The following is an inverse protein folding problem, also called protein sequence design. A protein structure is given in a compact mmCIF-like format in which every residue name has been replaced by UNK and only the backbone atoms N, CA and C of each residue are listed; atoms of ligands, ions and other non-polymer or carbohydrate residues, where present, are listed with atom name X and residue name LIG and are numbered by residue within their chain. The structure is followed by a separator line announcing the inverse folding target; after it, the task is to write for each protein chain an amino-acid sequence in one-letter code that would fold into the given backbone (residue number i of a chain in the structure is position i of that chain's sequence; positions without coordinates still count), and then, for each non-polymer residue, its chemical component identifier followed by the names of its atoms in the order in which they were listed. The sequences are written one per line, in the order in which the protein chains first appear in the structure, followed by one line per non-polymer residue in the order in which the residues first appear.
data_IF_042002666118
#
_entry.id   IF_042002666118
#
_cell.length_a   1.000
_cell.length_b   1.000
_cell.length_c   1.000
_cell.angle_alpha   90.00
_cell.angle_beta   90.00
_cell.angle_gamma   90.00
#
_symmetry.space_group_name_H-M   'P 1'
#
loop_
_entity.id
_entity.type
_entity.pdbx_description
1 polymer ?
#
# COMPACT_ATOMS: atom_id res chain seq x y z
N UNK A 1 31.88 5.63 14.75
CA UNK A 1 30.86 4.85 14.89
C UNK A 1 30.60 3.77 14.03
N UNK A 2 31.25 2.48 14.37
CA UNK A 2 31.20 1.06 13.72
C UNK A 2 29.74 1.26 12.75
N UNK A 3 30.06 0.51 11.74
CA UNK A 3 28.95 -0.02 11.36
C UNK A 3 28.92 -1.52 10.92
N UNK A 4 28.87 -2.14 11.75
CA UNK A 4 28.73 -3.87 11.33
C UNK A 4 28.43 -4.61 12.64
N UNK A 5 27.40 -5.00 12.55
CA UNK A 5 26.78 -6.38 12.77
C UNK A 5 25.67 -5.96 12.35
N UNK A 6 25.21 -7.84 11.90
CA UNK A 6 24.32 -8.10 11.43
C UNK A 6 23.18 -7.70 12.34
N UNK A 7 22.34 -7.04 12.41
CA UNK A 7 21.20 -6.64 13.54
C UNK A 7 20.53 -7.17 12.96
N UNK A 8 20.26 -8.76 13.35
CA UNK A 8 19.04 -9.53 13.05
C UNK A 8 17.86 -9.52 14.04
N UNK A 9 17.03 -8.48 13.18
CA UNK A 9 15.20 -7.99 13.45
C UNK A 9 15.23 -9.46 14.12
N UNK A 10 14.99 -8.91 15.51
CA UNK A 10 14.94 -9.65 16.49
C UNK A 10 13.13 -9.71 16.51
N UNK A 11 12.33 -10.97 16.90
CA UNK A 11 11.44 -11.42 16.97
C UNK A 11 10.04 -9.86 17.92
N UNK A 12 10.79 -9.22 18.62
CA UNK A 12 10.13 -8.24 19.39
C UNK A 12 10.62 -7.09 18.65
N UNK A 13 11.34 -6.73 17.77
CA UNK A 13 11.18 -5.09 16.91
C UNK A 13 10.08 -5.39 15.73
N UNK A 14 9.42 -6.48 15.83
CA UNK A 14 8.22 -6.30 14.82
C UNK A 14 7.36 -6.54 15.27
N UNK A 15 6.16 -5.77 15.18
CA UNK A 15 4.67 -5.84 15.89
C UNK A 15 4.27 -7.07 15.12
N UNK A 16 3.36 -7.19 15.49
CA UNK A 16 2.49 -8.58 15.02
C UNK A 16 0.96 -7.74 14.42
N UNK A 17 0.41 -8.98 13.39
CA UNK A 17 -0.25 -8.37 12.55
C UNK A 17 -1.67 -7.46 13.45
N UNK A 18 -2.33 -7.86 14.33
CA UNK A 18 -3.38 -7.33 14.91
C UNK A 18 -3.04 -5.71 15.51
N UNK A 19 -1.82 -5.40 15.83
CA UNK A 19 -1.05 -4.34 16.55
C UNK A 19 -0.67 -3.92 15.25
N UNK A 20 -0.40 -4.11 13.96
CA UNK A 20 -0.24 -3.44 12.91
C UNK A 20 -1.75 -2.81 12.36
N UNK A 21 -2.68 -3.22 12.35
CA UNK A 21 -3.67 -2.77 12.25
C UNK A 21 -4.56 -1.85 13.51
N UNK A 22 -4.47 -1.90 14.61
CA UNK A 22 -4.66 -0.87 15.51
C UNK A 22 -3.79 0.30 15.42
N UNK A 23 -2.61 0.01 14.96
CA UNK A 23 -1.54 1.45 14.40
C UNK A 23 -2.09 1.55 13.17
N UNK A 24 -2.65 1.35 12.09
CA UNK A 24 -3.54 2.02 11.33
C UNK A 24 -4.53 2.85 11.92
N UNK A 25 -5.32 2.49 12.37
CA UNK A 25 -6.75 2.36 13.00
C UNK A 25 -6.37 3.69 14.00
N UNK A 26 -5.27 4.36 14.72
CA UNK A 26 -4.70 5.19 15.71
C UNK A 26 -4.60 5.77 14.61
N UNK A 27 -3.90 6.02 13.49
CA UNK A 27 -3.35 6.96 12.62
C UNK A 27 -4.42 7.94 11.45
N UNK A 28 -5.19 6.79 11.48
CA UNK A 28 -6.55 7.31 10.51
C UNK A 28 -7.85 8.03 11.02
N UNK A 29 -8.16 7.14 12.65
CA UNK A 29 -9.21 7.79 13.11
C UNK A 29 -8.68 8.16 14.50
N UNK A 30 -8.06 8.54 14.70
CA UNK A 30 -7.10 9.65 16.20
C UNK A 30 -6.42 10.90 15.49
N UNK A 31 -5.32 9.96 14.80
CA UNK A 31 -4.38 11.16 14.62
C UNK A 31 -5.02 12.03 13.66
N UNK A 32 -5.03 11.57 12.49
CA UNK A 32 -5.30 12.45 11.15
C UNK A 32 -6.45 13.19 11.35
N UNK A 33 -8.09 12.94 12.28
CA UNK A 33 -8.85 13.91 12.56
C UNK A 33 -8.56 14.89 13.41
N UNK A 34 -7.75 14.48 14.90
CA UNK A 34 -7.21 15.66 15.55
C UNK A 34 -6.32 16.48 15.15
N UNK A 35 -5.26 15.93 14.56
CA UNK A 35 -3.74 16.82 14.03
C UNK A 35 -4.08 17.83 12.36
N UNK A 36 -5.57 16.96 11.56
CA UNK A 36 -5.35 17.36 10.40
C UNK A 36 -4.51 16.86 9.39
N UNK A 37 -5.48 16.62 8.03
CA UNK A 37 -4.97 16.04 6.69
C UNK A 37 -3.18 16.56 6.52
N UNK A 38 -2.87 17.95 6.52
CA UNK A 38 -1.74 18.30 5.96
C UNK A 38 -0.97 18.70 7.44
N UNK A 39 -1.02 18.58 8.49
CA UNK A 39 -0.13 18.58 9.38
C UNK A 39 0.39 17.28 9.89
N UNK A 40 -0.14 16.74 9.75
CA UNK A 40 0.17 14.97 10.09
C UNK A 40 0.47 13.80 9.16
N UNK A 41 0.41 14.62 7.72
CA UNK A 41 0.80 13.79 6.60
C UNK A 41 2.19 13.44 6.92
N UNK A 42 3.50 14.03 6.50
CA UNK A 42 4.38 13.28 6.72
C UNK A 42 4.67 12.29 8.09
N UNK A 43 4.25 12.72 9.20
CA UNK A 43 4.20 11.27 9.97
C UNK A 43 3.29 10.08 9.67
N UNK A 44 2.34 10.35 9.66
CA UNK A 44 1.47 9.14 8.84
C UNK A 44 1.88 8.36 7.69
N UNK A 45 2.45 8.92 7.11
CA UNK A 45 3.35 8.49 5.53
C UNK A 45 3.88 7.82 5.81
N UNK A 46 5.35 8.57 7.08
CA UNK A 46 6.27 7.43 6.95
C UNK A 46 5.72 6.25 8.23
N UNK A 47 5.13 6.62 9.05
CA UNK A 47 4.20 5.51 9.84
C UNK A 47 3.53 4.35 9.42
N UNK A 48 3.06 4.63 8.22
CA UNK A 48 2.08 3.90 7.57
C UNK A 48 2.90 2.65 6.46
N UNK A 49 4.24 3.67 6.19
CA UNK A 49 5.33 2.84 5.48
C UNK A 49 5.75 1.79 6.26
N UNK A 50 6.03 2.20 7.81
CA UNK A 50 6.76 0.94 8.46
C UNK A 50 5.70 -0.14 8.70
N UNK A 51 4.64 0.18 9.12
CA UNK A 51 3.15 -0.96 9.03
C UNK A 51 3.45 -1.51 8.20
N UNK A 52 3.61 -1.49 6.62
CA UNK A 52 3.50 -2.00 5.56
C UNK A 52 5.15 -2.60 5.53
N UNK A 53 6.17 -2.37 5.95
CA UNK A 53 7.42 -3.02 6.06
C UNK A 53 7.40 -4.03 7.04
N UNK A 54 6.84 -3.94 8.24
CA UNK A 54 6.68 -5.21 9.21
C UNK A 54 5.80 -5.71 8.55
N UNK A 55 4.66 -6.22 7.64
CA UNK A 55 3.93 -7.10 7.44
C UNK A 55 5.05 -7.98 6.29
N UNK A 56 5.86 -7.35 5.71
CA UNK A 56 6.96 -7.96 4.74
C UNK A 56 8.20 -8.48 5.52
N UNK A 57 8.38 -8.20 6.24
CA UNK A 57 9.80 -8.61 7.60
C UNK A 57 8.97 -10.02 7.78
N UNK A 58 7.71 -10.03 8.49
CA UNK A 58 7.05 -11.20 8.72
C UNK A 58 6.72 -12.46 7.58
N UNK A 59 6.50 -11.76 6.16
CA UNK A 59 6.55 -12.70 5.57
C UNK A 59 4.77 -13.17 5.16
N UNK A 60 4.09 -11.46 5.93
CA UNK A 60 2.42 -12.33 6.41
C UNK A 60 1.85 -11.18 4.79
N UNK A 61 0.91 -12.37 4.28
CA UNK A 61 0.30 -11.53 3.08
C UNK A 61 -1.31 -12.32 2.98
N UNK A 62 -1.42 -12.42 4.56
CA UNK A 62 -3.19 -12.91 4.66
C UNK A 62 -3.78 -11.47 4.63
N UNK A 63 -5.30 -11.67 5.07
CA UNK A 63 -6.04 -10.66 5.30
C UNK A 63 -5.75 -9.44 5.84
N UNK A 64 -5.44 -9.16 6.85
CA UNK A 64 -5.17 -8.33 8.02
C UNK A 64 -4.05 -7.27 7.01
N UNK A 65 -3.06 -8.61 6.73
CA UNK A 65 -2.03 -7.40 5.96
C UNK A 65 -2.49 -6.67 4.49
N UNK A 66 -3.55 -7.55 3.70
CA UNK A 66 -4.29 -7.07 2.32
C UNK A 66 -5.12 -5.40 3.15
N UNK A 67 -5.73 -5.80 4.34
CA UNK A 67 -6.70 -4.68 4.01
C UNK A 67 -6.18 -3.61 4.94
N UNK A 68 -4.53 -3.99 5.58
CA UNK A 68 -3.81 -2.47 5.86
C UNK A 68 -3.02 -2.07 4.48
N UNK A 69 -2.67 -2.45 3.92
CA UNK A 69 -2.63 -2.31 2.75
C UNK A 69 -3.17 -1.32 1.74
N UNK A 70 -4.48 -2.14 1.67
CA UNK A 70 -5.75 -0.97 0.74
C UNK A 70 -6.18 0.05 1.85
N UNK A 71 -6.08 0.35 3.07
CA UNK A 71 -5.86 1.46 3.77
C UNK A 71 -5.09 2.48 3.44
N UNK A 72 -3.19 2.11 3.47
CA UNK A 72 -2.81 2.57 2.93
C UNK A 72 -3.15 3.48 1.27
N UNK A 73 -3.11 2.14 0.59
CA UNK A 73 -3.42 3.09 -0.45
C UNK A 73 -4.40 3.75 -1.17
N UNK A 74 -5.51 3.64 -0.17
CA UNK A 74 -6.72 4.71 -0.29
C UNK A 74 -5.79 6.21 0.69
N UNK A 75 -5.65 6.28 1.62
CA UNK A 75 -4.49 7.07 1.87
C UNK A 75 -3.94 7.86 1.38
N UNK A 76 -2.87 7.08 0.08
CA UNK A 76 -1.85 7.82 -0.72
C UNK A 76 -2.41 8.78 -1.47
N UNK A 77 -3.69 8.03 -2.16
CA UNK A 77 -4.52 8.73 -3.51
C UNK A 77 -5.36 9.84 -2.81
N UNK A 78 -5.49 9.93 -1.78
CA UNK A 78 -6.30 11.24 -0.78
C UNK A 78 -5.13 12.27 -0.84
N UNK A 79 -3.76 12.02 -0.28
CA UNK A 79 -2.85 12.97 0.27
C UNK A 79 -2.29 13.57 -1.56
N UNK A 80 -1.78 12.42 -2.44
CA UNK A 80 -1.74 13.25 -4.12
C UNK A 80 -3.07 14.37 -4.31
N UNK A 81 -4.49 14.33 -3.84
CA UNK A 81 -5.36 15.41 -4.15
C UNK A 81 -5.34 16.52 -2.78
N UNK A 82 -5.37 15.95 -1.66
CA UNK A 82 -5.17 17.05 -0.59
C UNK A 82 -4.39 18.06 -0.38
N UNK A 83 -3.23 17.14 -1.01
CA UNK A 83 -2.03 18.12 -0.74
C UNK A 83 -1.50 18.39 -2.10
N UNK A 84 -1.71 18.43 -3.14
CA UNK A 84 -1.15 19.18 -4.19
C UNK A 84 -0.07 19.57 -4.27
N UNK A 85 -0.87 20.99 -4.00
CA UNK A 85 -0.60 22.54 -3.98
C UNK A 85 0.02 23.25 -2.35
N UNK A 86 -0.12 22.42 -1.62
CA UNK A 86 1.39 22.40 -0.34
C UNK A 86 2.15 22.71 -0.55
N UNK A 87 2.69 23.66 -0.16
CA UNK A 87 4.42 23.87 -0.22
C UNK A 87 5.40 22.41 0.91
N UNK A 88 6.00 22.04 -0.52
CA UNK A 88 7.15 21.22 0.30
C UNK A 88 6.41 19.65 0.37
N UNK A 89 5.00 19.47 -0.52
CA UNK A 89 4.58 18.42 -0.51
C UNK A 89 5.33 17.44 -2.37
N UNK A 90 5.82 16.10 -2.16
CA UNK A 90 6.74 15.53 -3.17
C UNK A 90 5.45 15.04 -4.00
N UNK A 91 5.05 15.44 -5.03
CA UNK A 91 4.24 14.42 -5.83
C UNK A 91 4.82 12.97 -5.94
N UNK A 92 5.82 13.17 -6.23
CA UNK A 92 6.48 12.06 -6.65
C UNK A 92 7.26 10.95 -6.01
N UNK A 93 7.37 10.97 -4.22
CA UNK A 93 7.28 10.65 -3.65
C UNK A 93 6.37 10.06 -3.47
N UNK A 94 5.43 10.93 -3.43
CA UNK A 94 3.97 9.86 -3.01
C UNK A 94 3.25 9.00 -3.92
N UNK A 95 3.24 9.50 -5.00
CA UNK A 95 3.09 7.97 -6.32
C UNK A 95 3.81 7.07 -6.15
N UNK A 96 5.38 7.26 -5.52
CA UNK A 96 6.01 5.92 -5.42
C UNK A 96 5.74 5.31 -4.58
N UNK A 97 4.84 5.49 -3.04
CA UNK A 97 4.66 5.08 -2.20
C UNK A 97 3.01 3.98 -2.64
N UNK A 98 2.31 5.11 -3.27
CA UNK A 98 1.00 4.44 -4.22
C UNK A 98 1.47 2.91 -4.66
N UNK A 99 2.84 3.43 -5.37
CA UNK A 99 2.79 2.23 -6.65
C UNK A 99 3.22 1.39 -5.75
N UNK A 100 4.06 1.66 -4.96
CA UNK A 100 4.36 0.17 -4.24
C UNK A 100 3.52 -0.12 -3.59
N UNK A 101 2.79 1.06 -3.01
CA UNK A 101 1.66 -0.30 -1.81
C UNK A 101 0.75 -1.29 -3.21
N UNK A 102 0.25 -0.56 -3.95
CA UNK A 102 -0.12 -1.44 -4.75
C UNK A 102 0.23 -2.44 -5.76
N UNK A 103 1.32 -2.72 -5.51
CA UNK A 103 2.62 -3.61 -5.92
C UNK A 103 2.53 -5.04 -4.71
N UNK A 104 2.89 -4.46 -3.73
CA UNK A 104 2.70 -5.44 -2.71
C UNK A 104 1.35 -5.92 -2.73
N UNK A 105 0.08 -5.48 -3.05
CA UNK A 105 -1.12 -6.19 -3.01
C UNK A 105 -1.26 -6.82 -3.73
N UNK A 106 -0.81 -6.84 -5.16
CA UNK A 106 -0.89 -7.26 -5.98
C UNK A 106 -0.28 -9.13 -5.93
N UNK A 107 1.11 -9.14 -5.50
CA UNK A 107 1.66 -10.07 -4.88
C UNK A 107 0.89 -10.61 -3.88
N UNK A 108 0.25 -9.94 -3.26
CA UNK A 108 -0.47 -10.74 -1.95
C UNK A 108 -1.71 -11.30 -2.55
N UNK A 109 -2.74 -10.99 -3.59
CA UNK A 109 -3.84 -11.29 -4.02
C UNK A 109 -3.33 -12.91 -4.87
N UNK A 110 -1.83 -13.31 -5.29
CA UNK A 110 -1.29 -14.23 -5.95
C UNK A 110 -0.96 -15.19 -5.21
N UNK A 111 -0.01 -14.55 -3.71
CA UNK A 111 0.09 -15.55 -2.71
C UNK A 111 -1.39 -16.22 -2.18
N UNK A 112 -2.08 -15.63 -1.88
CA UNK A 112 -3.50 -15.71 -1.24
C UNK A 112 -4.40 -16.67 -1.96
N UNK A 113 -4.38 -16.74 -3.65
CA UNK A 113 -5.02 -17.72 -4.32
C UNK A 113 -5.16 -19.06 -3.81
N UNK A 114 -6.17 -19.59 -3.91
CA UNK A 114 -6.87 -20.60 -3.14
C UNK A 114 -6.83 -20.53 -1.75
N UNK A 115 -6.52 -19.42 -1.14
CA UNK A 115 -6.79 -19.97 0.38
C UNK A 115 -8.26 -18.63 0.86
N UNK A 116 -7.67 -17.51 0.22
CA UNK A 116 -8.86 -16.51 0.59
C UNK A 116 -8.81 -15.36 -0.81
N UNK A 117 -9.49 -14.96 -1.43
CA UNK A 117 -10.16 -14.03 -2.10
C UNK A 117 -10.88 -13.05 -1.86
N UNK A 118 -9.45 -11.65 -1.63
CA UNK A 118 -9.51 -10.13 -0.95
C UNK A 118 -10.90 -9.56 -2.02
N UNK A 119 -11.87 -9.36 -1.66
CA UNK A 119 -13.10 -8.15 -1.77
C UNK A 119 -12.72 -6.99 -2.52
N UNK A 120 -11.59 -6.42 -2.27
CA UNK A 120 -11.08 -5.41 -2.74
C UNK A 120 -10.35 -5.84 -3.83
N UNK A 121 -9.95 -6.67 -4.52
CA UNK A 121 -9.12 -6.39 -5.26
C UNK A 121 -9.18 -6.45 -6.39
N UNK A 122 -10.19 -6.57 -7.02
CA UNK A 122 -10.73 -5.74 -8.09
C UNK A 122 -10.61 -3.96 -8.00
N UNK A 123 -10.71 -3.23 -6.85
CA UNK A 123 -10.39 -2.05 -6.49
C UNK A 123 -8.98 -1.58 -6.86
N UNK A 124 -8.08 -2.35 -6.19
CA UNK A 124 -7.14 -2.44 -6.18
C UNK A 124 -6.46 -2.24 -7.72
N UNK A 125 -6.55 -3.27 -7.96
CA UNK A 125 -6.75 -3.75 -9.98
C UNK A 125 -6.61 -2.44 -10.52
N UNK A 126 -7.67 -1.72 -10.14
CA UNK A 126 -8.17 -0.64 -10.97
C UNK A 126 -7.44 0.82 -10.70
N UNK A 127 -6.99 1.07 -9.52
CA UNK A 127 -5.85 2.15 -9.11
C UNK A 127 -4.71 1.60 -9.61
N UNK A 128 -4.34 0.82 -9.69
CA UNK A 128 -3.07 -0.08 -9.66
C UNK A 128 -2.97 0.30 -11.61
N UNK A 129 -3.69 0.10 -12.14
CA UNK A 129 -3.98 0.32 -13.51
C UNK A 129 -3.73 1.72 -14.07
N UNK A 130 -4.94 2.58 -13.07
CA UNK A 130 -4.73 3.73 -13.50
C UNK A 130 -3.61 4.48 -13.00
N UNK A 131 -3.11 4.58 -12.02
CA UNK A 131 -1.32 5.02 -11.88
C UNK A 131 -0.69 4.55 -12.93
N UNK A 132 -0.09 3.55 -13.13
CA UNK A 132 0.31 2.85 -14.29
C UNK A 132 -0.03 3.18 -15.66
N UNK A 133 -0.82 3.95 -16.17
CA UNK A 133 -0.94 4.27 -17.31
C UNK A 133 -0.20 4.95 -18.32
N UNK A 134 1.22 5.10 -17.75
CA UNK A 134 2.22 5.42 -18.49
C UNK A 134 2.83 4.24 -18.82
N UNK A 135 2.82 3.00 -18.25
CA UNK A 135 3.44 2.06 -19.01
C UNK A 135 2.85 1.33 -19.89
N UNK A 136 3.76 1.23 -20.92
CA UNK A 136 2.64 0.75 -22.24
C UNK A 136 2.88 -1.07 -22.46
N UNK A 137 3.88 -1.83 -21.40
CA UNK A 137 3.69 -3.19 -21.23
C UNK A 137 3.01 -3.82 -20.62
N UNK A 138 2.02 -4.57 -21.27
CA UNK A 138 1.05 -5.59 -20.05
C UNK A 138 2.07 -6.59 -19.77
N UNK A 139 3.05 -6.46 -18.36
CA UNK A 139 3.04 -7.57 -17.54
C UNK A 139 2.00 -8.52 -17.22
N UNK A 140 2.84 -10.00 -17.43
CA UNK A 140 1.88 -11.07 -17.27
C UNK A 140 1.42 -11.09 -16.01
N UNK A 141 0.15 -10.85 -15.25
CA UNK A 141 -0.35 -10.89 -14.16
C UNK A 141 -1.44 -12.04 -13.92
N UNK A 142 -1.70 -12.69 -12.55
CA UNK A 142 -2.18 -13.84 -12.29
C UNK A 142 -3.54 -13.34 -11.95
N UNK A 143 -4.41 -12.57 -13.03
CA UNK A 143 -5.47 -11.72 -12.52
C UNK A 143 -7.08 -13.05 -13.00
N UNK A 144 -7.72 -13.48 -11.92
CA UNK A 144 -9.20 -14.02 -12.11
C UNK A 144 -9.96 -13.63 -13.23
N UNK A 145 -10.43 -14.83 -13.97
CA UNK A 145 -11.16 -14.69 -14.94
C UNK A 145 -12.50 -13.16 -14.63
N UNK A 146 -13.01 -13.87 -13.66
CA UNK A 146 -14.29 -12.69 -12.69
C UNK A 146 -13.45 -11.38 -13.12
N UNK A 147 -12.49 -10.66 -12.29
CA UNK A 147 -12.12 -9.87 -12.70
C UNK A 147 -11.84 -8.83 -13.81
N UNK A 148 -10.96 -9.97 -15.07
CA UNK A 148 -11.59 -10.00 -16.21
C UNK A 148 -12.20 -9.11 -16.97
N UNK A 149 -13.27 -10.18 -16.38
CA UNK A 149 -14.59 -10.10 -17.02
C UNK A 149 -15.25 -8.78 -16.66
N UNK A 150 -15.11 -8.29 -15.61
CA UNK A 150 -15.94 -7.30 -14.68
C UNK A 150 -16.00 -5.99 -15.51
N UNK A 151 -17.18 -5.29 -15.92
CA UNK A 151 -17.52 -4.29 -16.35
C UNK A 151 -16.38 -2.78 -15.76
N UNK A 152 -15.97 -2.68 -14.54
CA UNK A 152 -15.34 -1.61 -13.93
C UNK A 152 -13.91 -1.97 -14.03
N UNK A 153 -13.71 -3.11 -14.55
CA UNK A 153 -12.26 -3.33 -15.12
C UNK A 153 -12.17 -3.68 -16.43
N UNK A 154 -12.81 -3.79 -17.31
CA UNK A 154 -13.10 -3.67 -18.85
C UNK A 154 -12.90 -2.18 -19.34
N UNK A 155 -14.04 -1.26 -18.70
CA UNK A 155 -14.18 -0.03 -18.84
C UNK A 155 -12.50 1.04 -18.75
N UNK A 156 -11.96 0.52 -17.30
CA UNK A 156 -10.48 1.05 -17.16
C UNK A 156 -9.45 0.37 -17.99
N UNK A 157 -9.66 -0.75 -18.39
CA UNK A 157 -8.41 -1.20 -19.06
C UNK A 157 -9.03 -0.21 -20.67
N UNK A 158 -9.95 -0.08 -21.18
CA UNK A 158 -10.73 0.89 -22.82
C UNK A 158 -9.87 1.91 -22.10
N UNK A 159 -10.38 2.38 -20.68
CA UNK A 159 -10.07 4.38 -21.08
C UNK A 159 -8.47 4.70 -20.92
N UNK A 160 -7.98 3.18 -20.49
CA UNK A 160 -6.18 3.65 -20.62
C UNK A 160 -5.44 3.38 -21.83
N UNK A 161 -6.15 2.18 -22.63
CA UNK A 161 -5.60 2.05 -24.10
C UNK A 161 -5.86 3.44 -25.07
N UNK A 162 -7.39 4.18 -24.76
CA UNK A 162 -7.73 5.85 -25.39
C UNK A 162 -6.50 6.41 -25.04
N UNK A 163 -6.93 6.82 -23.92
CA UNK A 163 -5.25 7.69 -23.21
C UNK A 163 -4.51 7.35 -23.68
N UNK A 164 -3.62 5.99 -23.74
CA UNK A 164 -2.19 6.06 -24.54
C UNK A 164 -2.76 6.40 -25.49
N UNK A 165 -3.16 6.11 -26.31
CA UNK A 165 -3.23 6.16 -27.94
C UNK A 165 -3.13 7.72 -28.18
N UNK A 166 -3.75 8.86 -27.43
CA UNK A 166 -3.93 9.98 -27.56
C UNK A 166 -2.77 10.86 -27.05
N UNK A 167 -1.84 10.14 -25.66
CA UNK A 167 -0.72 10.55 -25.21
C UNK A 167 0.64 10.40 -25.99
N UNK A 168 0.43 9.86 -27.26
CA UNK A 168 1.34 9.19 -27.96
C UNK A 168 2.41 10.35 -28.57
N UNK A 169 3.37 10.21 -28.48
CA UNK A 169 4.47 9.32 -27.56
C UNK A 169 4.51 9.59 -26.42
N UNK A 170 4.35 8.59 -25.68
CA UNK A 170 4.45 8.56 -24.25
C UNK A 170 5.88 8.50 -23.82
N UNK A 171 6.12 9.41 -23.17
CA UNK A 171 7.49 9.41 -22.21
C UNK A 171 7.79 9.26 -21.02
N UNK A 172 8.53 9.34 -20.13
CA UNK A 172 8.32 9.52 -19.04
C UNK A 172 7.85 11.20 -18.00
N UNK A 173 7.88 11.54 -19.35
CA UNK A 173 7.65 13.17 -18.73
C UNK A 173 6.36 14.26 -19.40
N UNK A 174 6.48 13.03 -21.05
CA UNK A 174 5.22 14.31 -21.32
C UNK A 174 3.86 14.11 -21.18
N UNK A 175 3.41 14.99 -21.15
CA UNK A 175 1.51 15.52 -21.02
C UNK A 175 0.96 14.07 -21.46
N UNK A 176 0.25 13.75 -20.06
CA UNK A 176 -0.66 13.19 -20.39
C UNK A 176 -2.01 13.94 -20.83
N UNK A 177 -3.11 13.21 -21.57
CA UNK A 177 -4.25 13.68 -22.15
C UNK A 177 -5.68 13.15 -22.61
N UNK A 178 -6.77 13.15 -22.07
CA UNK A 178 -7.92 12.79 -22.54
C UNK A 178 -8.44 13.20 -22.52
N UNK A 179 -9.34 12.93 -24.02
CA UNK A 179 -10.37 13.01 -24.86
C UNK A 179 -11.72 13.13 -24.47
N UNK A 180 -12.50 13.48 -25.52
CA UNK A 180 -14.32 13.25 -25.15
C UNK A 180 -14.31 11.73 -24.93
N UNK A 181 -14.04 10.81 -25.82
CA UNK A 181 -13.96 9.96 -26.11
C UNK A 181 -13.67 9.04 -24.70
N UNK A 182 -12.52 9.26 -24.14
CA UNK A 182 -11.79 9.42 -22.90
C UNK A 182 -12.62 9.29 -21.75
N UNK A 183 -13.54 10.55 -21.74
CA UNK A 183 -13.91 11.01 -20.93
C UNK A 183 -15.35 10.14 -20.70
N UNK A 184 -16.32 10.32 -22.34
CA UNK A 184 -17.01 9.01 -21.89
C UNK A 184 -17.00 7.74 -21.46
N UNK A 185 -16.35 7.37 -21.81
CA UNK A 185 -15.73 5.67 -21.16
C UNK A 185 -15.55 6.08 -19.59
N UNK A 186 -14.90 7.19 -19.11
CA UNK A 186 -15.06 7.63 -17.47
C UNK A 186 -16.92 7.60 -17.14
N UNK A 187 -17.26 8.42 -17.74
CA UNK A 187 -18.98 8.44 -17.65
C UNK A 187 -19.49 6.94 -17.64
N UNK A 188 -19.07 6.25 -18.27
CA UNK A 188 -19.26 4.62 -18.22
C UNK A 188 -19.15 4.11 -17.22
N UNK A 189 -17.86 4.03 -16.87
CA UNK A 189 -17.12 3.60 -15.51
C UNK A 189 -17.70 4.31 -14.48
N UNK A 190 -18.19 5.33 -14.21
CA UNK A 190 -18.39 5.43 -13.19
C UNK A 190 -20.37 5.88 -12.65
N UNK A 191 -20.92 5.38 -13.67
CA UNK A 191 -22.64 5.06 -13.96
C UNK A 191 -22.54 3.50 -13.59
N UNK A 192 -21.39 2.30 -13.80
CA UNK A 192 -21.14 1.30 -13.37
C UNK A 192 -21.25 1.18 -11.65
N UNK A 193 -20.28 1.57 -11.32
CA UNK A 193 -19.76 2.23 -10.30
C UNK A 193 -20.81 3.05 -9.34
N UNK A 194 -21.43 3.34 -9.79
CA UNK A 194 -22.91 4.22 -8.60
C UNK A 194 -23.89 2.91 -8.80
N UNK A 195 -24.19 2.50 -9.45
CA UNK A 195 -25.06 0.83 -9.80
C UNK A 195 -24.81 0.08 -8.44
N UNK A 196 -23.73 -0.38 -8.71
CA UNK A 196 -22.64 -1.08 -7.16
C UNK A 196 -22.67 -0.31 -6.28
N UNK A 197 -23.06 0.82 -5.98
CA UNK A 197 -22.92 1.51 -4.68
C UNK A 197 -21.53 2.22 -4.06
N UNK A 198 -20.30 1.90 -5.45
CA UNK A 198 -19.02 1.98 -5.00
C UNK A 198 -18.80 3.48 -4.62
N UNK A 199 -19.21 4.26 -4.23
CA UNK A 199 -18.94 5.53 -3.82
C UNK A 199 -17.48 6.32 -4.12
N UNK A 200 -16.75 5.25 -2.56
CA UNK A 200 -15.23 5.42 -2.26
C UNK A 200 -14.20 5.25 -3.77
N UNK A 201 -14.81 4.40 -4.64
CA UNK A 201 -13.86 4.20 -5.88
C UNK A 201 -14.02 4.91 -6.59
N UNK A 202 -15.40 5.73 -7.45
CA UNK A 202 -15.35 6.67 -7.86
C UNK A 202 -15.13 8.10 -6.97
N UNK A 203 -15.02 8.18 -6.03
CA UNK A 203 -14.25 9.29 -5.48
C UNK A 203 -12.43 9.28 -5.89
N UNK A 204 -12.33 8.10 -5.62
CA UNK A 204 -10.53 7.99 -5.41
C UNK A 204 -10.02 7.61 -6.74
N UNK A 205 -11.16 7.57 -7.48
CA UNK A 205 -10.91 6.94 -9.26
C UNK A 205 -10.59 8.58 -9.80
N UNK A 206 -11.53 9.65 -9.74
CA UNK A 206 -11.65 10.97 -9.35
C UNK A 206 -10.11 11.36 -9.35
N UNK A 207 -9.86 11.56 -8.12
CA UNK A 207 -9.00 11.78 -7.81
C UNK A 207 -7.27 11.55 -8.08
N UNK A 208 -7.51 10.34 -8.77
CA UNK A 208 -6.42 9.74 -9.61
C UNK A 208 -5.99 10.53 -10.81
N UNK A 209 -7.54 10.90 -11.65
CA UNK A 209 -7.47 11.60 -13.02
C UNK A 209 -7.55 13.32 -12.85
N UNK A 210 -7.45 13.48 -11.57
CA UNK A 210 -7.08 14.71 -11.43
C UNK A 210 -5.62 15.31 -11.50
N UNK A 211 -4.99 14.17 -10.56
CA UNK A 211 -3.50 13.96 -10.53
C UNK A 211 -2.58 13.73 -11.80
N UNK A 212 -3.46 13.15 -12.96
CA UNK A 212 -2.78 12.78 -14.23
C UNK A 212 -3.59 13.58 -15.48
N UNK A 213 -4.28 14.73 -15.14
CA UNK A 213 -4.97 15.12 -16.48
C UNK A 213 -5.01 16.67 -15.68
N UNK A 214 -5.10 17.25 -14.40
CA UNK A 214 -4.87 18.08 -13.60
C UNK A 214 -6.39 18.16 -13.10
N UNK A 215 -6.32 19.60 -12.89
CA UNK A 215 -8.01 19.74 -11.79
C UNK A 215 -8.84 20.18 -12.60
N UNK A 216 -8.56 20.52 -13.30
CA UNK A 216 -9.88 21.16 -14.39
C UNK A 216 -10.34 19.89 -15.15
N UNK A 217 -10.22 18.97 -15.16
CA UNK A 217 -9.96 17.00 -15.70
C UNK A 217 -11.74 17.13 -15.10
N UNK A 218 -12.07 16.79 -13.83
CA UNK A 218 -13.67 16.45 -13.02
C UNK A 218 -13.80 17.78 -12.63
N UNK A 219 -15.07 18.23 -12.82
CA UNK A 219 -15.60 19.30 -11.89
C UNK A 219 -16.25 19.15 -10.36
N UNK A 220 -16.16 19.81 -9.55
CA UNK A 220 -16.08 19.46 -8.10
C UNK A 220 -16.23 17.97 -7.46
N UNK A 221 -15.07 17.36 -7.60
CA UNK A 221 -15.02 16.25 -7.29
C UNK A 221 -14.82 16.17 -5.73
N UNK A 222 -15.03 17.09 -5.30
CA UNK A 222 -15.27 16.70 -3.60
C UNK A 222 -16.74 16.67 -3.61
N UNK A 223 -17.79 17.16 -4.33
CA UNK A 223 -18.74 16.59 -4.76
C UNK A 223 -19.61 15.13 -5.25
N UNK A 224 -18.82 14.50 -5.43
CA UNK A 224 -18.31 12.77 -5.25
C UNK A 224 -18.73 12.40 -4.23
N UNK A 225 -17.76 12.32 -3.20
CA UNK A 225 -17.37 12.31 -1.98
C UNK A 225 -18.93 11.95 -1.38
N UNK A 226 -19.28 13.46 -1.32
CA UNK A 226 -20.53 13.66 -0.69
C UNK A 226 -19.95 14.07 0.81
N UNK A 227 -20.92 13.08 1.51
CA UNK A 227 -20.93 12.96 3.34
C UNK A 227 -20.13 12.13 3.74
N UNK A 228 -19.25 11.07 2.90
CA UNK A 228 -18.16 10.77 3.33
C UNK A 228 -17.07 11.49 3.97
N UNK A 229 -16.60 10.87 5.57
CA UNK A 229 -15.23 11.27 6.03
C UNK A 229 -14.05 10.51 5.38
N UNK A 230 -13.00 11.44 5.31
CA UNK A 230 -11.64 11.12 5.35
C UNK A 230 -11.37 9.52 6.10
N UNK A 231 -11.88 8.96 6.95
CA UNK A 231 -11.80 7.87 7.68
C UNK A 231 -12.28 7.33 6.70
N UNK A 232 -13.50 7.20 6.47
CA UNK A 232 -14.62 6.01 6.09
C UNK A 232 -14.29 5.81 4.23
N UNK A 233 -13.40 7.00 3.67
CA UNK A 233 -12.85 6.95 2.46
C UNK A 233 -11.70 5.81 2.70
N UNK A 234 -10.65 5.80 3.38
CA UNK A 234 -9.57 5.39 4.26
C UNK A 234 -10.01 3.44 4.06
N UNK A 235 -11.16 3.28 4.78
CA UNK A 235 -11.36 1.78 5.38
C UNK A 235 -12.33 1.40 4.17
N UNK A 236 -12.98 2.17 3.02
CA UNK A 236 -13.44 1.57 2.01
C UNK A 236 -15.17 1.46 2.28
N UNK A 237 -15.60 2.55 3.13
CA UNK A 237 -17.20 1.91 3.51
C UNK A 237 -17.56 3.17 3.18
N UNK A 238 -18.25 2.90 1.58
CA UNK A 238 -18.95 3.21 0.73
C UNK A 238 -20.66 3.85 1.10
N UNK A 239 -20.93 3.34 2.30
CA UNK A 239 -22.56 3.54 2.99
C UNK A 239 -22.58 3.65 4.16
N UNK A 240 -22.84 4.40 5.06
CA UNK A 240 -22.65 4.31 6.42
C UNK A 240 -23.67 3.75 7.16
N UNK A 241 -22.07 2.28 7.65
CA UNK A 241 -22.47 1.15 8.34
C UNK A 241 -23.00 1.30 9.98
N UNK A 242 -24.28 1.95 10.41
CA UNK A 242 -24.63 1.78 11.76
C UNK A 242 -23.37 0.78 12.39
N UNK A 243 -22.36 1.40 13.68
CA UNK A 243 -21.95 0.88 14.59
C UNK A 243 -21.27 -0.80 14.30
N UNK A 244 -19.93 -0.71 15.78
CA UNK A 244 -19.50 -1.68 15.34
C UNK A 244 -19.89 -2.58 16.50
N UNK A 245 -20.30 -3.65 15.82
CA UNK A 245 -21.47 -4.95 16.65
C UNK A 245 -20.71 -6.33 16.27
N UNK A 246 -20.23 -6.06 14.82
CA UNK A 246 -19.75 -7.64 14.20
C UNK A 246 -18.43 -8.02 14.84
N UNK A 247 -17.52 -7.53 15.38
CA UNK A 247 -15.91 -7.75 15.19
C UNK A 247 -16.12 -8.59 16.53
N UNK A 248 -16.56 -8.97 17.65
CA UNK A 248 -16.67 -9.55 18.83
C UNK A 248 -16.73 -11.03 18.70
N UNK A 249 -17.19 -11.45 17.57
CA UNK A 249 -17.44 -13.40 16.67
C UNK A 249 -16.42 -13.84 17.09
N UNK A 250 -15.05 -13.80 16.95
CA UNK A 250 -13.88 -14.67 16.36
C UNK A 250 -12.53 -14.56 18.20
N UNK A 251 -13.25 -14.20 19.08
CA UNK A 251 -12.33 -14.29 20.74
C UNK A 251 -13.13 -14.73 21.50
N UNK A 252 -13.16 -15.85 21.73
CA UNK A 252 -13.98 -16.92 22.61
C UNK A 252 -13.60 -18.21 22.60
N UNK A 253 -12.21 -19.01 22.63
CA UNK A 253 -11.84 -20.42 23.06
C UNK A 253 -10.44 -19.99 23.33
N UNK A 254 -10.04 -19.71 24.41
CA UNK A 254 -9.22 -20.24 25.39
C UNK A 254 -9.22 -20.46 26.73
N UNK A 255 -9.49 -21.69 27.66
CA UNK A 255 -9.64 -22.05 29.10
C UNK A 255 -9.00 -21.47 30.19
N UNK A 256 -10.14 -20.83 30.63
CA UNK A 256 -9.90 -20.47 32.46
C UNK A 256 -10.04 -21.68 33.38
N UNK A 257 -8.85 -22.18 34.00
CA UNK A 257 -8.84 -22.77 35.08
C UNK A 257 -9.08 -22.25 36.34
N UNK A 258 -10.30 -22.01 36.80
CA UNK A 258 -10.63 -21.11 38.34
C UNK A 258 -10.40 -22.42 39.67
N UNK A 259 -9.01 -22.08 40.13
CA UNK A 259 -8.88 -22.94 41.59
C UNK A 259 -10.05 -22.68 42.49
N UNK A 260 -10.45 -23.48 43.19
CA UNK A 260 -11.04 -23.60 44.31
C UNK A 260 -10.64 -24.86 45.46
N UNK A 261 -10.01 -24.01 46.33
CA UNK A 261 -9.47 -24.75 47.75
C UNK A 261 -10.74 -25.14 48.38
N UNK A 262 -10.86 -26.30 48.75
CA UNK A 262 -11.98 -26.68 50.11
C UNK A 262 -10.91 -27.41 50.98
N UNK A 263 -11.16 -27.19 52.69
CA UNK A 263 -10.04 -27.94 53.02
C UNK A 263 -10.97 -29.06 54.29
N UNK A 264 -11.06 -30.34 54.59
CA UNK A 264 -11.05 -30.86 54.97
C UNK A 264 -10.44 -32.31 55.58
N UNK A 265 -9.37 -32.15 56.62
CA UNK A 265 -8.71 -33.48 57.30
C UNK A 265 -9.86 -34.16 58.33
N UNK A 266 -9.55 -35.58 59.04
CA UNK A 266 -9.24 -36.55 58.57
C UNK A 266 -9.38 -37.45 58.70
N UNK A 267 -9.55 -38.82 58.48
CA UNK A 267 -10.18 -40.01 59.06
C UNK A 267 -8.98 -40.93 58.46
N UNK A 268 -7.52 -41.60 59.30
CA UNK A 268 -6.99 -42.76 59.90
C UNK A 268 -7.61 -44.12 59.19
N UNK A 269 -7.21 -45.08 58.80
CA UNK A 269 -6.86 -46.56 59.36
C UNK A 269 -5.72 -46.89 57.93
N UNK A 270 -5.02 -48.10 58.49
CA UNK A 270 -3.65 -48.53 58.49
C UNK A 270 -3.85 -49.57 57.56
N UNK A 271 -2.27 -49.74 56.15
CA UNK A 271 -1.79 -51.60 56.41
C UNK A 271 -2.03 -52.32 55.31
N UNK A 272 -1.20 -52.18 53.89
CA UNK A 272 -0.46 -53.56 54.21
C UNK A 272 0.36 -53.64 52.07
N UNK A 273 1.19 -54.06 52.39
CA UNK A 273 2.49 -54.38 51.56
C UNK A 273 2.05 -55.41 50.69
N UNK A 274 2.04 -55.26 49.50
CA UNK A 274 2.93 -56.51 48.48
C UNK A 274 3.19 -56.00 46.94
N UNK A 275 4.60 -56.30 47.00
CA UNK A 275 5.06 -55.93 45.48
C UNK A 275 5.31 -57.40 44.66
N UNK A 276 5.40 -57.41 43.50
CA UNK A 276 6.69 -57.96 43.06
C UNK A 276 6.84 -57.62 41.53
N UNK A 277 8.26 -56.84 41.36
CA UNK A 277 9.35 -57.81 40.67
C UNK A 277 8.88 -57.56 38.75
N UNK A 278 10.15 -57.50 38.28
CA UNK A 278 10.61 -56.68 36.78
C UNK A 278 10.52 -57.58 35.77
N UNK A 279 10.36 -56.44 34.59
CA UNK A 279 10.51 -56.77 33.12
C UNK A 279 11.73 -56.03 32.46
N UNK A 280 12.78 -56.57 31.41
CA UNK A 280 14.00 -56.43 31.21
C UNK A 280 14.47 -55.69 30.27
N UNK A 281 15.32 -54.17 30.53
CA UNK A 281 15.82 -53.37 29.59
C UNK A 281 16.66 -54.15 28.50
N UNK A 282 16.53 -53.51 26.70
CA UNK A 282 17.13 -54.11 26.06
C UNK A 282 17.71 -52.24 25.18
N UNK A 283 18.89 -52.95 25.22
CA UNK A 283 19.93 -51.36 24.03
C UNK A 283 19.69 -51.48 22.56
N UNK A 284 20.26 -50.37 21.95
CA UNK A 284 19.60 -49.85 21.03
C UNK A 284 21.29 -50.85 19.74
N UNK A 285 20.54 -50.68 18.15
CA UNK A 285 21.43 -51.57 17.40
C UNK A 285 21.83 -50.43 16.78
N UNK A 286 22.57 -50.37 16.08
CA UNK A 286 23.33 -49.08 14.67
C UNK A 286 22.78 -49.39 13.19
N UNK A 287 23.15 -48.17 12.41
CA UNK A 287 22.90 -48.21 11.09
C UNK A 287 23.56 -48.70 10.19
N UNK A 288 22.74 -49.41 8.93
CA UNK A 288 23.71 -50.09 8.22
C UNK A 288 24.22 -48.68 7.14
N UNK A 289 25.47 -49.19 6.63
CA UNK A 289 25.75 -47.96 5.18
C UNK A 289 26.19 -49.17 4.39
N UNK A 290 25.42 -48.79 3.31
CA UNK A 290 26.28 -49.14 1.73
C UNK A 290 25.64 -48.91 0.91
N UNK A 291 26.16 -47.74 -0.18
CA UNK A 291 26.50 -47.56 -1.29
C UNK A 291 25.40 -47.34 -2.63
N UNK A 292 25.57 -46.21 -2.98
CA UNK A 292 25.56 -46.08 -4.46
C UNK A 292 24.56 -46.86 -5.31
N UNK A 293 24.19 -46.44 -6.62
CA UNK A 293 23.53 -46.85 -8.04
C UNK A 293 22.53 -46.11 -8.72
N UNK A 294 22.79 -44.63 -9.29
CA UNK A 294 21.83 -44.42 -10.86
C UNK A 294 20.90 -44.28 -10.86
N UNK A 295 20.30 -43.20 -11.80
CA UNK A 295 19.58 -42.42 -12.48
C UNK A 295 18.13 -42.01 -11.81
N UNK A 296 18.19 -41.01 -12.34
CA UNK A 296 16.41 -40.04 -12.67
C UNK A 296 16.60 -38.46 -12.29
N UNK A 297 16.73 -38.04 -13.71
CA UNK A 297 16.54 -36.66 -13.92
C UNK A 297 15.25 -35.83 -13.18
N UNK A 298 16.03 -34.39 -12.60
CA UNK A 298 14.87 -33.60 -12.62
C UNK A 298 15.78 -32.08 -12.26
N UNK A 299 15.38 -31.25 -13.28
CA UNK A 299 16.33 -30.03 -13.43
C UNK A 299 15.90 -29.02 -12.19
N UNK A 300 16.92 -28.39 -11.74
CA UNK A 300 17.30 -27.63 -10.79
C UNK A 300 16.51 -26.14 -10.88
N UNK A 301 16.02 -25.91 -10.44
CA UNK A 301 15.20 -24.43 -10.55
C UNK A 301 16.42 -23.39 -9.37
N UNK A 302 17.18 -22.56 -10.38
CA UNK A 302 18.07 -21.21 -10.38
C UNK A 302 17.28 -20.03 -10.32
N UNK A 303 16.97 -19.25 -8.88
CA UNK A 303 16.59 -17.77 -9.06
C UNK A 303 17.91 -17.22 -8.56
N UNK A 304 17.80 -16.15 -9.53
CA UNK A 304 18.80 -15.51 -9.00
C UNK A 304 17.87 -14.01 -8.43
N UNK A 305 17.82 -13.88 -7.20
CA UNK A 305 17.46 -12.84 -6.40
C UNK A 305 18.22 -11.28 -6.36
N UNK A 306 17.39 -10.52 -7.05
CA UNK A 306 18.27 -9.00 -6.93
C UNK A 306 17.31 -8.02 -6.37
N UNK A 307 17.99 -8.06 -4.98
CA UNK A 307 17.04 -6.26 -4.09
C UNK A 307 18.06 -5.94 -4.56
N UNK A 308 16.99 -4.43 -4.99
CA UNK A 308 17.77 -3.14 -5.91
C UNK A 308 16.79 -2.26 -4.51
N UNK A 309 17.07 -1.94 -3.53
CA UNK A 309 16.66 -0.73 -2.70
C UNK A 309 17.57 -0.40 -2.05
N UNK A 310 17.96 0.88 -2.06
CA UNK A 310 18.29 2.05 -1.92
C UNK A 310 19.81 2.16 -1.76
N UNK A 311 19.91 4.08 -2.63
CA UNK A 311 21.14 4.95 -2.19
C UNK A 311 20.54 5.83 -2.92
N UNK A 312 19.75 7.09 -1.93
CA UNK A 312 19.75 8.53 -1.99
C UNK A 312 21.24 9.55 -1.49
N UNK A 313 21.60 10.13 -2.42
CA UNK A 313 23.13 11.01 -1.77
C UNK A 313 22.57 12.06 -1.44
N UNK A 314 23.52 12.26 0.05
CA UNK A 314 23.25 13.77 0.76
C UNK A 314 24.23 14.34 0.53
N UNK A 315 23.45 15.79 0.56
CA UNK A 315 24.59 17.51 -0.06
C UNK A 315 25.65 17.25 1.81
N UNK A 316 26.75 17.92 1.32
CA UNK A 316 27.67 18.47 2.72
C UNK A 316 26.43 19.76 2.66
N UNK A 317 26.75 20.86 3.79
CA UNK A 317 26.46 22.51 3.76
C UNK A 317 27.96 22.40 4.20
N UNK A 318 28.19 24.23 3.82
CA UNK A 318 29.48 25.08 4.11
C UNK A 318 30.07 24.90 5.44
N UNK A 319 31.65 25.44 5.36
CA UNK A 319 32.42 25.51 6.29
C UNK A 319 33.22 27.13 5.64
N UNK A 320 34.18 27.96 6.42
CA UNK A 320 33.43 29.24 6.07
C UNK A 320 35.23 29.52 5.79
N UNK A 321 36.04 30.13 4.86
CA UNK A 321 37.00 31.17 4.86
C UNK A 321 38.12 31.97 3.53
N UNK A 322 38.76 32.35 3.60
CA UNK A 322 38.32 34.20 3.20
C UNK A 322 39.22 34.78 2.07
N UNK A 323 39.16 35.91 2.03
CA UNK A 323 38.99 36.82 0.42
C UNK A 323 40.40 37.12 -0.09
N UNK A 324 40.60 36.95 -1.06
CA UNK A 324 41.73 37.88 -2.09
C UNK A 324 40.90 38.34 -3.16
N UNK A 325 40.98 39.79 -4.15
CA UNK A 325 40.20 39.86 -5.07
C UNK A 325 40.77 39.88 -6.42
N UNK A 326 40.29 40.34 -7.50
CA UNK A 326 40.45 41.04 -8.56
C UNK A 326 39.26 40.62 -10.01
N UNK A 327 38.65 41.86 -10.53
CA UNK A 327 38.55 41.83 -11.66
C UNK A 327 37.44 41.70 -12.24
N UNK A 328 36.37 42.19 -12.90
CA UNK A 328 35.21 42.50 -13.88
C UNK A 328 35.86 42.22 -15.23
N UNK A 329 34.84 41.79 -16.02
CA UNK A 329 33.76 42.45 -17.09
C UNK A 329 32.73 42.18 -17.43
N UNK A 330 32.02 43.15 -17.63
CA UNK A 330 30.39 42.97 -17.85
C UNK A 330 29.77 42.48 -18.98
N UNK A 331 28.99 41.36 -18.98
CA UNK A 331 28.34 41.44 -20.45
C UNK A 331 26.83 41.50 -20.08
N UNK A 332 26.04 42.27 -21.19
CA UNK A 332 24.81 42.70 -20.94
C UNK A 332 23.96 42.56 -21.32
N UNK A 333 22.45 42.58 -21.12
CA UNK A 333 21.52 41.97 -20.70
C UNK A 333 20.61 42.47 -22.18
N UNK A 334 20.45 41.37 -22.89
CA UNK A 334 19.51 41.49 -24.56
C UNK A 334 18.35 41.44 -24.17
N UNK A 335 17.50 42.46 -23.62
CA UNK A 335 16.35 43.04 -23.78
C UNK A 335 15.78 44.33 -23.90
N UNK A 336 16.70 44.98 -24.66
CA UNK A 336 15.87 46.44 -25.24
C UNK A 336 15.90 46.53 -26.33
N UNK A 337 14.88 45.46 -26.76
CA UNK A 337 14.21 46.06 -28.32
C UNK A 337 12.57 45.00 -28.34
N UNK A 338 11.47 45.75 -27.67
CA UNK A 338 10.55 45.69 -28.46
C UNK A 338 10.00 47.02 -28.37
N UNK A 339 8.91 46.85 -29.23
CA UNK A 339 8.35 48.87 -29.31
C UNK A 339 6.67 48.48 -29.09
N UNK A 340 5.79 49.19 -28.30
CA UNK A 340 4.86 48.93 -28.30
C UNK A 340 3.92 49.22 -29.23
N UNK A 341 2.85 48.66 -29.71
CA UNK A 341 1.89 48.91 -30.39
C UNK A 341 0.85 49.86 -29.74
N UNK A 342 -0.07 50.98 -29.82
CA UNK A 342 -1.34 51.42 -29.08
C UNK A 342 -2.79 50.56 -29.85
N UNK A 343 -3.43 50.17 -28.81
CA UNK A 343 -4.31 49.83 -28.88
C UNK A 343 -5.39 50.44 -29.75
N UNK A 344 -6.09 50.26 -30.76
CA UNK A 344 -7.17 51.20 -31.35
C UNK A 344 -8.58 50.69 -31.16
N UNK A 345 -9.16 50.84 -29.16
CA UNK A 345 -10.80 51.41 -29.43
C UNK A 345 -10.37 52.83 -28.40
N UNK A 346 -10.83 53.62 -28.05
CA UNK A 346 -11.18 54.47 -27.70
C UNK A 346 -12.46 54.44 -26.74
N UNK A 347 -12.78 55.14 -25.86
CA UNK A 347 -14.14 54.81 -25.04
C UNK A 347 -14.66 55.48 -23.73
N UNK A 348 -14.10 56.44 -23.68
CA UNK A 348 -14.75 57.68 -22.30
C UNK A 348 -14.35 57.21 -20.87
#
# INVERSE_FOLDING_TARGET
YERAAGDKTLPSDLRPPHVLRTTLDYLFHDLLLRGGFSQTHTFIRDRSRAVRNDFTMQHETGPLAIECHDRCARYHILALHFLRDKPGFSIALEEQQLMNTLQSLKEYYEDQRGRYESPTELEMRVYHRLIHIRDQRERHDDIPSHILEHPVFKLTTQFRLVVQAKSAPITKTSALKVDDQGMEIFGQLVSVLRESGSLVMIYLVACILERLFGTDTIEDIESIRGELAVPDVIDGVSSGRVSPEVDQLLMEDDGSISASESNHTPTTLTSTLSAPAPAPVSTPAPPPIFSQAINGSSSAFTVPSTNAFGQLSTFPSQASGPSTGSIAPQQASAFASLKSTPNAFGGS
#
